data_IF_181305603210
#
_entry.id   IF_181305603210
#
_cell.length_a   1.000
_cell.length_b   1.000
_cell.length_c   1.000
_cell.angle_alpha   90.00
_cell.angle_beta   90.00
_cell.angle_gamma   90.00
#
_symmetry.space_group_name_H-M   'P 1'
#
loop_
_entity.id
_entity.type
_entity.pdbx_description
1 polymer ?
#
# COMPACT_ATOMS: atom_id res chain seq x y z
N UNK A 1 6.87 -23.81 13.41
CA UNK A 1 5.93 -23.49 11.90
C UNK A 1 4.94 -23.75 11.77
N UNK A 2 4.01 -22.40 12.16
CA UNK A 2 2.82 -22.98 11.56
C UNK A 2 2.31 -22.60 9.88
N UNK A 3 2.24 -23.48 8.98
CA UNK A 3 2.41 -23.34 7.47
C UNK A 3 1.02 -22.76 7.70
N UNK A 4 0.86 -21.56 6.78
CA UNK A 4 0.18 -20.84 6.58
C UNK A 4 -1.24 -21.62 5.18
N UNK A 5 -2.35 -21.68 5.96
CA UNK A 5 -3.49 -22.15 4.87
C UNK A 5 -3.48 -21.94 3.79
N UNK A 6 -3.65 -22.61 2.65
CA UNK A 6 -3.57 -21.80 1.49
C UNK A 6 -4.91 -21.88 0.64
N UNK A 7 -4.78 -20.35 0.14
CA UNK A 7 -6.04 -20.15 -0.88
C UNK A 7 -7.07 -20.85 -1.04
N UNK A 8 -6.50 -22.17 -1.36
CA UNK A 8 -7.54 -23.44 -1.70
C UNK A 8 -7.81 -24.36 -0.51
N UNK A 9 -7.19 -24.33 0.26
CA UNK A 9 -7.97 -25.13 1.83
C UNK A 9 -8.79 -24.29 2.47
N UNK A 10 -8.77 -22.76 1.82
CA UNK A 10 -9.85 -21.58 2.68
C UNK A 10 -11.03 -22.22 1.53
N UNK A 11 -10.99 -22.70 0.45
CA UNK A 11 -12.11 -22.54 -0.14
C UNK A 11 -12.67 -24.34 0.19
N UNK A 12 -11.96 -25.22 0.53
CA UNK A 12 -12.67 -26.07 1.02
C UNK A 12 -13.13 -26.25 2.76
N UNK A 13 -13.21 -25.49 3.57
CA UNK A 13 -13.62 -25.25 4.56
C UNK A 13 -15.28 -25.26 4.53
N UNK A 14 -15.86 -24.75 3.33
CA UNK A 14 -16.80 -25.19 3.10
C UNK A 14 -17.83 -23.88 3.65
N UNK A 15 -17.51 -22.65 3.35
CA UNK A 15 -17.90 -21.17 3.34
C UNK A 15 -18.07 -21.17 2.30
N UNK A 16 -19.63 -22.14 2.03
CA UNK A 16 -20.75 -21.25 0.74
C UNK A 16 -20.97 -19.88 1.35
N UNK A 17 -20.55 -18.65 0.84
CA UNK A 17 -20.83 -17.54 0.72
C UNK A 17 -22.11 -17.54 0.81
N UNK A 18 -23.02 -17.64 1.91
CA UNK A 18 -24.40 -17.48 2.46
C UNK A 18 -24.34 -15.74 3.14
N UNK A 19 -24.12 -14.73 2.09
CA UNK A 19 -24.14 -13.56 2.61
C UNK A 19 -24.07 -12.33 1.27
N UNK A 20 -25.27 -12.08 0.78
CA UNK A 20 -25.13 -11.09 -0.37
C UNK A 20 -25.01 -11.32 -1.93
N UNK A 21 -25.90 -11.97 -2.21
CA UNK A 21 -25.69 -11.91 -3.62
C UNK A 21 -25.18 -10.87 -4.85
N UNK A 22 -25.28 -9.55 -4.72
CA UNK A 22 -25.28 -8.66 -5.08
C UNK A 22 -23.51 -8.16 -4.88
N UNK A 23 -22.92 -8.43 -3.93
CA UNK A 23 -21.32 -8.46 -3.75
C UNK A 23 -20.72 -9.03 -4.59
N UNK A 24 -21.17 -10.44 -4.41
CA UNK A 24 -20.52 -11.42 -5.29
C UNK A 24 -20.58 -11.70 -6.62
N UNK A 25 -21.67 -10.96 -7.17
CA UNK A 25 -22.25 -10.65 -8.62
C UNK A 25 -21.67 -9.21 -8.99
N UNK A 26 -21.02 -8.06 -8.12
CA UNK A 26 -20.37 -7.02 -8.48
C UNK A 26 -19.48 -7.56 -8.53
N UNK A 27 -18.52 -8.43 -7.54
CA UNK A 27 -16.88 -8.98 -8.09
C UNK A 27 -16.96 -9.93 -9.23
N UNK A 28 -18.11 -10.48 -9.77
CA UNK A 28 -17.95 -11.29 -11.07
C UNK A 28 -18.46 -10.11 -12.12
N UNK A 29 -18.62 -9.60 -11.75
CA UNK A 29 -19.14 -7.88 -13.05
C UNK A 29 -17.63 -7.44 -13.40
N UNK A 30 -16.84 -7.35 -12.40
CA UNK A 30 -15.27 -6.87 -12.42
C UNK A 30 -14.33 -7.80 -12.67
N UNK A 31 -14.66 -8.91 -12.90
CA UNK A 31 -14.07 -10.28 -13.49
C UNK A 31 -14.17 -10.35 -14.58
N UNK A 32 -15.16 -10.50 -15.21
CA UNK A 32 -15.94 -10.28 -16.56
C UNK A 32 -15.65 -8.88 -17.20
N UNK A 33 -15.07 -7.96 -16.66
CA UNK A 33 -14.89 -7.28 -17.55
C UNK A 33 -12.96 -6.61 -17.60
N UNK A 34 -12.60 -7.24 -16.30
CA UNK A 34 -10.87 -7.70 -17.09
C UNK A 34 -10.67 -8.97 -17.96
N UNK A 35 -11.78 -9.92 -17.88
CA UNK A 35 -11.75 -11.38 -19.08
C UNK A 35 -11.91 -10.63 -20.25
N UNK A 36 -12.74 -9.79 -20.72
CA UNK A 36 -13.21 -8.89 -21.78
C UNK A 36 -12.17 -8.20 -22.19
N UNK A 37 -11.39 -7.14 -21.38
CA UNK A 37 -9.85 -6.68 -21.79
C UNK A 37 -9.07 -7.68 -22.30
N UNK A 38 -8.81 -8.72 -21.45
CA UNK A 38 -7.76 -9.59 -22.08
C UNK A 38 -7.84 -10.16 -23.12
N UNK A 39 -8.86 -10.63 -23.28
CA UNK A 39 -9.58 -11.21 -24.63
C UNK A 39 -9.35 -10.28 -25.91
N UNK A 40 -9.69 -8.89 -25.38
CA UNK A 40 -8.99 -7.48 -26.62
C UNK A 40 -7.45 -7.71 -26.69
N UNK A 41 -6.73 -7.48 -25.78
CA UNK A 41 -5.14 -7.61 -25.97
C UNK A 41 -4.90 -9.20 -26.46
N UNK A 42 -5.28 -10.60 -25.96
CA UNK A 42 -4.96 -11.43 -26.67
C UNK A 42 -5.05 -11.74 -28.29
N UNK A 43 -6.21 -11.05 -28.21
CA UNK A 43 -6.75 -11.24 -29.85
C UNK A 43 -5.75 -10.16 -30.51
N UNK A 44 -5.52 -8.38 -30.25
CA UNK A 44 -4.10 -8.24 -30.64
C UNK A 44 -2.90 -8.16 -30.71
N UNK A 45 -2.47 -9.35 -29.45
CA UNK A 45 -1.29 -9.60 -29.29
C UNK A 45 -1.07 -10.68 -30.65
N UNK A 46 -1.82 -11.78 -31.16
CA UNK A 46 -2.11 -12.54 -32.03
C UNK A 46 -1.72 -12.04 -33.66
N UNK A 47 -1.65 -10.32 -34.01
CA UNK A 47 -1.77 -10.05 -34.98
C UNK A 47 -0.25 -9.07 -35.12
N UNK A 48 0.61 -9.10 -33.71
CA UNK A 48 1.84 -8.43 -33.79
C UNK A 48 2.78 -9.18 -34.88
N UNK A 49 3.48 -8.60 -35.83
CA UNK A 49 4.48 -9.35 -36.46
C UNK A 49 5.87 -9.59 -35.71
N UNK A 50 6.60 -10.32 -36.25
CA UNK A 50 7.72 -10.63 -35.67
C UNK A 50 9.07 -9.07 -35.81
N UNK A 51 8.52 -8.24 -36.97
CA UNK A 51 9.27 -7.36 -37.26
C UNK A 51 8.62 -6.45 -36.33
N UNK A 52 6.96 -6.07 -36.07
CA UNK A 52 7.19 -5.25 -35.16
C UNK A 52 7.60 -5.70 -33.71
N UNK A 53 8.16 -6.79 -33.77
CA UNK A 53 8.68 -7.70 -32.07
C UNK A 53 10.38 -7.13 -32.17
N UNK A 54 10.62 -7.64 -33.47
CA UNK A 54 12.36 -6.55 -33.55
C UNK A 54 12.73 -4.86 -33.70
N UNK A 55 11.78 -4.21 -34.13
CA UNK A 55 11.26 -3.17 -33.75
C UNK A 55 11.40 -2.80 -32.51
N UNK A 56 10.66 -3.32 -31.65
CA UNK A 56 9.96 -3.36 -29.89
C UNK A 56 11.68 -3.23 -29.58
N UNK A 57 12.38 -4.47 -29.76
CA UNK A 57 13.51 -4.55 -29.48
C UNK A 57 14.50 -3.78 -29.20
N UNK A 58 14.70 -3.31 -30.10
CA UNK A 58 15.68 -1.85 -29.90
C UNK A 58 15.23 -0.22 -29.14
N UNK A 59 14.22 -0.56 -28.78
CA UNK A 59 13.46 0.51 -28.05
C UNK A 59 13.83 -0.15 -26.51
N UNK A 60 13.37 -1.34 -25.74
CA UNK A 60 13.61 -1.84 -25.15
C UNK A 60 14.80 -2.08 -24.07
N UNK A 61 15.70 -2.33 -25.39
CA UNK A 61 17.30 -2.08 -25.20
C UNK A 61 18.28 -0.64 -25.12
N UNK A 62 17.31 0.44 -25.29
CA UNK A 62 17.64 1.77 -25.34
C UNK A 62 16.81 1.56 -23.17
N UNK A 63 15.86 1.54 -23.56
CA UNK A 63 15.44 1.34 -22.09
C UNK A 63 16.11 0.73 -20.73
N UNK A 64 17.01 -0.40 -21.27
CA UNK A 64 17.69 -1.38 -20.48
C UNK A 64 18.90 -0.56 -19.96
N UNK A 65 19.38 0.34 -20.92
CA UNK A 65 20.50 0.73 -21.06
C UNK A 65 20.52 1.99 -20.06
N UNK A 66 19.18 2.82 -20.56
CA UNK A 66 18.75 3.86 -19.21
C UNK A 66 18.87 3.54 -17.60
N UNK A 67 17.85 2.18 -17.92
CA UNK A 67 18.01 1.90 -16.44
C UNK A 67 19.20 1.26 -15.54
N UNK A 68 20.20 1.23 -16.28
CA UNK A 68 21.69 0.80 -15.73
C UNK A 68 22.10 1.40 -15.45
N UNK A 69 22.22 3.05 -16.14
CA UNK A 69 22.76 4.17 -15.85
C UNK A 69 21.95 5.29 -14.47
N UNK A 70 20.75 4.85 -14.68
CA UNK A 70 20.21 5.26 -13.60
C UNK A 70 20.00 4.16 -12.26
N UNK A 71 20.44 3.29 -12.21
CA UNK A 71 20.37 2.10 -11.20
C UNK A 71 21.46 1.20 -11.46
N UNK A 72 22.77 1.41 -11.44
CA UNK A 72 23.71 0.65 -11.56
C UNK A 72 24.07 -0.17 -10.97
N UNK A 73 24.04 -0.33 -9.59
CA UNK A 73 23.82 -1.55 -8.50
C UNK A 73 22.65 -2.51 -8.85
N UNK A 74 21.89 -2.07 -9.82
CA UNK A 74 21.45 -3.36 -9.84
C UNK A 74 21.56 -4.33 -11.28
N UNK A 75 23.10 -3.82 -11.76
CA UNK A 75 23.75 -4.28 -12.68
C UNK A 75 24.60 -4.91 -12.17
N UNK A 76 25.58 -4.83 -10.90
CA UNK A 76 26.93 -5.57 -10.28
C UNK A 76 27.77 -4.21 -10.05
N UNK A 77 27.17 -2.65 -9.94
CA UNK A 77 28.11 -1.99 -9.65
C UNK A 77 28.02 -1.71 -7.81
N UNK A 78 29.53 -0.97 -7.36
CA UNK A 78 29.31 -0.96 -6.25
C UNK A 78 27.94 -0.08 -5.51
N UNK A 79 27.13 0.13 -5.06
CA UNK A 79 26.14 0.58 -4.29
C UNK A 79 26.75 2.07 -4.05
N UNK A 80 26.31 3.43 -4.27
CA UNK A 80 26.99 4.62 -3.48
C UNK A 80 25.50 4.73 -2.34
N UNK A 81 24.09 4.18 -2.70
CA UNK A 81 23.26 4.26 -1.90
C UNK A 81 23.27 2.83 -1.52
N UNK A 82 22.16 2.94 -0.04
CA UNK A 82 21.23 2.09 0.11
C UNK A 82 20.16 2.27 1.08
N UNK A 83 19.10 1.37 0.80
CA UNK A 83 17.61 1.76 1.41
C UNK A 83 17.14 0.75 1.89
N UNK A 84 16.68 1.14 2.91
CA UNK A 84 15.94 0.38 4.28
C UNK A 84 14.56 0.84 4.79
N UNK A 85 13.66 -0.14 3.74
CA UNK A 85 12.07 -0.28 4.12
C UNK A 85 11.93 -0.50 5.85
N UNK A 86 11.31 0.02 6.72
CA UNK A 86 10.78 -0.07 8.04
C UNK A 86 9.46 -0.48 7.98
N UNK A 87 8.99 -1.61 8.64
CA UNK A 87 7.17 -1.31 8.67
C UNK A 87 6.80 -2.41 10.15
N UNK A 88 6.26 -1.71 10.97
CA UNK A 88 5.56 -2.25 12.10
C UNK A 88 4.68 -3.31 12.23
N UNK A 89 4.88 -4.42 12.96
CA UNK A 89 4.66 -5.60 12.87
C UNK A 89 3.40 -5.58 13.41
N UNK A 90 2.43 -5.95 12.80
CA UNK A 90 0.73 -6.15 13.16
C UNK A 90 -0.08 -4.74 13.71
N UNK A 91 0.69 -3.90 13.17
CA UNK A 91 0.57 -2.52 14.02
C UNK A 91 -0.58 -2.18 14.94
N UNK A 92 -1.73 -2.02 14.65
CA UNK A 92 -3.05 -1.83 14.78
C UNK A 92 -3.34 -2.65 16.43
N UNK A 93 -2.97 -4.47 15.66
CA UNK A 93 -3.03 -5.20 16.67
C UNK A 93 -2.35 -5.22 17.84
N UNK A 94 -1.12 -4.76 17.24
CA UNK A 94 -0.03 -4.60 18.62
C UNK A 94 0.12 -3.72 19.67
N UNK A 95 -0.35 -2.57 19.16
CA UNK A 95 -0.48 -1.36 19.56
C UNK A 95 -1.98 -1.52 20.49
N UNK A 96 -3.16 -2.33 20.24
CA UNK A 96 -4.21 -3.09 21.08
C UNK A 96 -3.65 -3.60 22.33
N UNK A 97 -2.75 -4.46 21.75
CA UNK A 97 -2.29 -5.88 23.13
C UNK A 97 -0.95 -5.15 23.79
N UNK A 98 -0.88 -4.41 23.71
CA UNK A 98 0.04 -3.44 24.31
C UNK A 98 -0.65 -2.43 25.63
N UNK A 99 -2.30 -2.07 25.23
CA UNK A 99 -3.22 -1.47 25.96
C UNK A 99 -3.82 -2.56 26.65
N UNK A 100 -3.87 -3.74 26.10
CA UNK A 100 -4.82 -4.76 26.80
C UNK A 100 -4.24 -5.88 26.27
N UNK A 101 -3.69 -6.06 27.97
CA UNK A 101 -2.55 -7.81 27.90
C UNK A 101 -3.01 -9.37 28.04
N UNK A 102 -4.51 -8.82 28.29
CA UNK A 102 -5.36 -9.63 27.55
C UNK A 102 -5.27 -10.36 26.31
N UNK A 103 -5.09 -9.65 25.11
CA UNK A 103 -5.33 -10.44 23.77
C UNK A 103 -3.47 -10.63 23.21
N UNK A 104 -2.41 -10.63 24.06
CA UNK A 104 -1.40 -10.90 23.68
C UNK A 104 -1.38 -12.32 23.01
N UNK A 105 -1.90 -13.31 23.65
CA UNK A 105 -1.82 -15.07 23.16
C UNK A 105 -3.03 -15.50 22.49
N UNK A 106 -4.26 -14.72 21.95
CA UNK A 106 -5.32 -15.06 21.19
C UNK A 106 -5.57 -14.59 19.96
N UNK A 107 -6.03 -15.19 18.99
CA UNK A 107 -6.53 -14.58 17.65
C UNK A 107 -7.18 -13.29 17.94
N UNK A 108 -6.44 -12.05 17.31
CA UNK A 108 -7.18 -10.58 17.57
C UNK A 108 -7.25 -10.00 15.92
N UNK A 109 -8.65 -9.33 15.62
CA UNK A 109 -8.86 -8.57 14.71
C UNK A 109 -8.92 -7.22 15.29
N UNK A 110 -8.16 -6.04 14.72
CA UNK A 110 -8.64 -4.79 14.50
C UNK A 110 -9.58 -4.08 13.43
N UNK A 111 -10.94 -3.55 14.22
CA UNK A 111 -12.11 -3.55 13.04
C UNK A 111 -13.56 -3.78 13.31
N UNK A 112 -13.96 -4.27 12.58
CA UNK A 112 -15.57 -4.82 13.13
C UNK A 112 -15.88 -5.56 12.08
N UNK A 113 -17.30 -6.01 12.70
CA UNK A 113 -17.44 -7.53 11.95
C UNK A 113 -17.93 -7.25 10.25
N UNK A 114 -18.17 -5.89 9.85
CA UNK A 114 -17.85 -5.51 8.54
C UNK A 114 -16.86 -5.60 7.92
N UNK A 115 -15.72 -5.42 8.49
CA UNK A 115 -14.20 -5.08 8.17
C UNK A 115 -13.41 -4.85 8.81
N UNK A 116 -12.35 -5.98 8.50
CA UNK A 116 -10.86 -5.42 9.82
C UNK A 116 -10.22 -4.37 8.64
N UNK A 117 -9.49 -3.76 9.86
CA UNK A 117 -8.14 -3.20 9.36
C UNK A 117 -6.98 -4.19 9.36
N UNK A 118 -6.83 -4.93 10.31
CA UNK A 118 -5.32 -5.66 10.70
C UNK A 118 -5.83 -6.94 11.61
N UNK A 119 -5.10 -8.09 11.69
CA UNK A 119 -5.11 -8.94 12.29
C UNK A 119 -3.68 -9.31 12.92
N UNK A 120 -3.52 -9.89 14.17
CA UNK A 120 -2.47 -10.72 15.01
C UNK A 120 -1.69 -11.78 14.12
N UNK A 121 -0.75 -12.20 14.27
CA UNK A 121 -0.21 -12.91 14.14
C UNK A 121 -0.43 -14.49 14.54
N UNK A 122 -1.05 -14.70 15.70
CA UNK A 122 -2.20 -15.82 15.54
C UNK A 122 -3.50 -15.93 15.01
N UNK A 123 -3.94 -15.04 14.74
CA UNK A 123 -5.45 -14.56 13.46
C UNK A 123 -4.65 -15.14 12.42
N UNK A 124 -4.29 -15.25 12.13
CA UNK A 124 -2.88 -15.08 10.64
C UNK A 124 -3.03 -16.64 10.82
N UNK A 125 -2.76 -16.88 11.31
CA UNK A 125 -2.71 -18.87 11.58
C UNK A 125 -3.33 -19.44 10.63
N UNK A 126 -4.71 -18.63 11.10
CA UNK A 126 -6.22 -19.35 10.25
C UNK A 126 -6.70 -18.71 9.28
N UNK A 127 -5.90 -17.58 8.62
CA UNK A 127 -5.96 -16.87 7.34
C UNK A 127 -7.26 -15.91 7.54
N UNK A 128 -6.74 -15.28 8.77
CA UNK A 128 -7.67 -13.99 8.91
C UNK A 128 -6.59 -13.01 8.71
N UNK A 129 -7.51 -11.81 7.84
CA UNK A 129 -6.33 -10.96 7.18
C UNK A 129 -6.79 -10.02 7.35
N UNK A 130 -6.38 -8.23 6.96
CA UNK A 130 -6.80 -7.02 6.38
C UNK A 130 -7.25 -7.38 5.36
N UNK A 131 -8.80 -6.34 5.27
CA UNK A 131 -9.47 -6.55 4.15
C UNK A 131 -10.31 -7.38 4.15
N UNK A 132 -10.83 -8.39 4.98
CA UNK A 132 -11.55 -9.37 5.62
C UNK A 132 -12.80 -9.16 6.22
N UNK A 133 -13.59 -9.43 5.29
CA UNK A 133 -14.78 -8.78 6.58
C UNK A 133 -15.15 -9.55 7.77
N UNK A 134 -15.33 -8.98 9.34
CA UNK A 134 -15.19 -9.47 10.73
C UNK A 134 -15.89 -10.87 10.96
N UNK A 135 -16.98 -10.67 10.25
CA UNK A 135 -18.09 -12.56 10.08
C UNK A 135 -17.68 -13.36 9.26
N UNK A 136 -16.86 -13.42 8.15
CA UNK A 136 -16.26 -14.46 7.51
C UNK A 136 -14.69 -14.22 8.18
N UNK A 137 -13.95 -13.96 8.81
CA UNK A 137 -12.86 -14.16 9.50
C UNK A 137 -13.37 -15.04 10.86
N UNK A 138 -14.90 -14.45 11.66
CA UNK A 138 -14.91 -15.12 12.42
C UNK A 138 -15.74 -16.92 12.06
N UNK A 139 -16.27 -17.24 10.97
CA UNK A 139 -16.06 -18.29 10.43
C UNK A 139 -14.89 -19.32 10.45
N UNK A 140 -13.71 -18.25 10.03
CA UNK A 140 -12.48 -18.76 10.11
C UNK A 140 -11.81 -19.35 10.68
N UNK A 141 -11.87 -18.27 12.06
CA UNK A 141 -11.43 -18.79 13.36
C UNK A 141 -12.71 -17.97 14.26
N UNK A 142 -13.52 -18.87 14.78
CA UNK A 142 -14.44 -18.70 15.82
C UNK A 142 -14.18 -18.25 17.38
N UNK A 143 -13.07 -18.53 17.73
CA UNK A 143 -12.19 -17.78 19.23
C UNK A 143 -11.65 -16.57 18.71
N UNK A 144 -11.98 -15.93 17.20
CA UNK A 144 -10.97 -14.42 17.18
C UNK A 144 -12.25 -13.11 18.03
N UNK A 145 -11.27 -12.97 18.45
CA UNK A 145 -11.68 -11.24 19.11
C UNK A 145 -11.49 -10.63 17.89
N UNK A 146 -12.56 -9.53 18.38
CA UNK A 146 -12.67 -8.28 17.33
C UNK A 146 -12.50 -6.75 18.19
N UNK A 147 -11.81 -6.09 18.40
CA UNK A 147 -11.84 -4.71 18.46
C UNK A 147 -12.11 -3.89 17.79
N UNK A 148 -12.43 -2.50 18.21
CA UNK A 148 -12.82 -1.64 17.37
C UNK A 148 -11.29 -0.54 17.26
N UNK A 149 -11.18 0.29 16.03
CA UNK A 149 -10.23 0.66 15.92
C UNK A 149 -10.12 2.00 16.45
N UNK A 150 -9.00 2.13 17.23
CA UNK A 150 -9.05 3.62 17.65
C UNK A 150 -7.70 4.12 17.23
N UNK A 151 -7.55 5.15 15.70
CA UNK A 151 -6.66 5.81 15.00
C UNK A 151 -6.16 6.85 15.78
N UNK A 152 -6.89 7.70 16.74
CA UNK A 152 -5.71 8.46 17.59
C UNK A 152 -4.67 7.99 18.27
N UNK A 153 -5.16 6.83 19.09
CA UNK A 153 -3.91 5.96 19.69
C UNK A 153 -2.83 5.57 18.67
N UNK A 154 -3.32 5.00 17.15
CA UNK A 154 -2.48 4.62 16.40
C UNK A 154 -1.18 5.64 15.87
N UNK A 155 -1.68 7.03 15.20
CA UNK A 155 -1.01 8.12 15.28
C UNK A 155 -0.21 8.46 16.17
N UNK A 156 -0.86 8.74 17.70
CA UNK A 156 0.58 8.94 18.42
C UNK A 156 1.25 7.82 19.13
N UNK A 157 1.19 6.32 18.45
CA UNK A 157 2.35 5.48 18.72
C UNK A 157 3.20 6.01 17.00
N UNK A 158 2.27 5.71 16.12
CA UNK A 158 3.27 6.07 14.54
C UNK A 158 4.48 7.29 14.97
N UNK A 159 3.62 8.39 15.33
CA UNK A 159 4.05 9.59 16.05
C UNK A 159 5.75 9.42 16.30
N UNK A 160 5.52 8.42 17.43
CA UNK A 160 6.53 8.02 18.14
C UNK A 160 7.64 7.44 17.64
N UNK A 161 7.31 6.52 16.24
CA UNK A 161 8.13 5.64 15.87
C UNK A 161 8.86 6.45 14.95
N UNK A 162 8.32 7.01 14.05
CA UNK A 162 8.25 8.20 13.01
C UNK A 162 9.50 9.16 13.64
N UNK A 163 9.09 9.77 15.28
CA UNK A 163 10.28 10.52 15.29
C UNK A 163 11.40 9.81 15.42
N UNK A 164 11.51 8.26 15.98
CA UNK A 164 12.94 8.00 16.33
C UNK A 164 13.73 7.69 15.23
N UNK A 165 13.21 7.29 13.89
CA UNK A 165 13.31 7.17 12.99
C UNK A 165 14.06 8.48 11.93
N UNK A 166 13.60 9.46 12.47
CA UNK A 166 13.47 10.85 11.78
C UNK A 166 15.02 11.20 12.54
N UNK A 167 15.49 11.10 13.66
CA UNK A 167 16.88 11.55 14.00
C UNK A 167 17.78 10.49 13.44
N UNK A 168 17.98 9.69 12.87
CA UNK A 168 19.03 8.91 12.61
C UNK A 168 18.76 9.27 10.76
N UNK A 169 17.60 9.38 10.07
CA UNK A 169 17.50 10.16 8.95
C UNK A 169 16.67 11.21 8.89
N UNK A 170 16.85 12.66 8.70
CA UNK A 170 16.44 13.86 8.90
C UNK A 170 14.97 13.60 7.84
N UNK A 171 15.98 12.83 6.69
CA UNK A 171 15.27 12.91 5.16
C UNK A 171 14.08 11.73 4.69
N UNK A 172 13.53 11.31 5.67
CA UNK A 172 12.66 9.82 5.85
C UNK A 172 11.51 9.82 4.96
N UNK A 173 11.31 8.82 4.32
CA UNK A 173 9.85 8.89 3.46
C UNK A 173 9.31 8.22 3.65
N UNK A 174 7.85 8.86 4.92
CA UNK A 174 7.02 8.02 5.29
C UNK A 174 5.75 7.62 4.28
N UNK A 175 5.33 6.36 4.24
CA UNK A 175 4.26 5.76 3.02
C UNK A 175 3.27 5.58 3.60
N UNK A 176 2.83 5.51 4.82
CA UNK A 176 2.12 4.99 5.86
C UNK A 176 2.38 5.85 7.59
N UNK A 177 1.40 5.51 8.13
CA UNK A 177 1.32 5.71 9.70
C UNK A 177 1.73 4.22 10.47
N UNK A 178 2.49 3.59 9.09
CA UNK A 178 3.57 1.63 10.12
C UNK A 178 4.53 2.15 9.03
N UNK A 179 4.82 2.39 8.22
CA UNK A 179 5.61 2.18 6.88
C UNK A 179 6.35 3.41 6.77
N UNK A 180 7.77 3.31 6.74
CA UNK A 180 9.19 4.54 6.17
C UNK A 180 10.04 4.10 5.14
N UNK A 181 10.47 4.32 4.81
CA UNK A 181 11.95 4.27 4.43
C UNK A 181 13.13 5.47 4.30
N UNK A 182 13.96 4.65 4.92
CA UNK A 182 15.20 5.56 5.47
C UNK A 182 16.45 5.46 4.32
N UNK A 183 16.97 6.75 3.64
CA UNK A 183 17.99 6.14 2.72
C UNK A 183 19.41 6.65 3.05
N UNK A 184 20.73 5.61 2.63
CA UNK A 184 22.04 6.02 3.42
C UNK A 184 22.95 6.31 2.23
N UNK A 185 23.62 7.32 2.59
CA UNK A 185 25.50 7.51 1.75
C UNK A 185 25.74 7.33 2.62
N UNK A 186 27.44 7.30 2.66
CA UNK A 186 28.75 7.12 3.09
C UNK A 186 28.35 8.27 4.49
N UNK A 187 27.75 9.60 3.54
CA UNK A 187 27.76 10.41 4.85
C UNK A 187 26.98 10.32 5.79
N UNK A 188 25.54 9.92 5.36
CA UNK A 188 24.60 9.94 6.33
C UNK A 188 24.45 8.58 7.11
N UNK A 189 25.47 7.41 6.74
CA UNK A 189 25.44 6.50 7.28
C UNK A 189 26.73 6.96 8.80
N UNK A 190 27.44 7.60 8.44
CA UNK A 190 28.32 8.22 9.51
C UNK A 190 27.57 9.07 10.73
N UNK A 191 27.12 10.44 10.01
CA UNK A 191 25.91 10.88 11.33
C UNK A 191 25.26 10.10 11.59
N UNK A 192 24.80 8.93 11.45
CA UNK A 192 23.81 7.73 12.18
C UNK A 192 24.41 7.19 13.21
N UNK A 193 25.59 6.68 12.87
CA UNK A 193 26.23 6.07 13.73
C UNK A 193 27.24 7.24 14.95
N UNK A 194 27.35 8.40 14.60
CA UNK A 194 27.63 9.58 15.50
C UNK A 194 26.74 9.69 16.72
N UNK A 195 25.52 9.97 15.87
CA UNK A 195 23.77 10.07 16.35
C UNK A 195 23.61 9.02 17.61
N UNK A 196 23.66 7.71 17.20
CA UNK A 196 23.50 6.53 18.17
C UNK A 196 25.16 6.40 18.95
N UNK A 197 25.90 6.50 18.73
CA UNK A 197 27.60 6.82 19.38
C UNK A 197 27.22 7.75 20.67
N UNK A 198 26.63 8.98 20.82
CA UNK A 198 26.82 9.78 21.35
C UNK A 198 25.67 10.00 21.88
N UNK A 199 24.30 8.90 22.16
CA UNK A 199 22.92 8.86 22.90
C UNK A 199 22.37 10.13 22.39
N UNK A 200 22.43 10.90 21.61
CA UNK A 200 21.59 11.71 20.79
C UNK A 200 20.01 11.80 21.19
N UNK A 201 19.58 10.18 21.25
CA UNK A 201 18.06 9.15 21.32
C UNK A 201 17.93 8.61 22.16
N UNK A 202 19.04 7.85 22.74
CA UNK A 202 19.01 6.62 23.42
C UNK A 202 19.37 7.10 24.96
N UNK A 203 18.79 7.61 25.69
CA UNK A 203 18.86 7.50 27.17
C UNK A 203 19.75 6.10 27.53
N UNK A 204 21.07 5.99 27.84
CA UNK A 204 21.32 5.46 28.08
C UNK A 204 21.04 4.19 29.51
N UNK A 205 20.75 3.07 28.67
CA UNK A 205 20.82 1.64 29.99
C UNK A 205 22.45 1.88 30.06
N UNK A 206 23.31 1.86 30.49
CA UNK A 206 24.77 1.86 29.93
C UNK A 206 25.65 0.84 29.74
N UNK A 207 25.08 0.19 29.43
CA UNK A 207 25.95 -1.58 28.85
C UNK A 207 25.87 -1.43 27.38
N UNK A 208 25.44 -0.79 26.29
CA UNK A 208 25.23 -1.22 24.90
C UNK A 208 27.00 -0.44 24.28
N UNK A 209 27.59 -0.94 23.69
CA UNK A 209 28.48 -1.21 23.19
C UNK A 209 28.58 -0.13 22.22
N UNK A 210 29.21 0.85 21.27
CA UNK A 210 29.79 1.67 20.45
C UNK A 210 29.91 1.12 19.08
N UNK A 211 29.12 1.79 18.57
CA UNK A 211 29.72 1.01 16.56
C UNK A 211 30.82 1.75 16.38
N UNK A 212 31.68 0.84 15.89
CA UNK A 212 32.80 1.12 14.86
C UNK A 212 32.36 1.14 13.53
N UNK A 213 32.74 2.44 12.77
CA UNK A 213 32.70 2.73 11.35
C UNK A 213 33.73 2.19 10.33
N UNK A 214 33.64 1.22 10.06
CA UNK A 214 35.02 0.94 8.68
C UNK A 214 34.62 1.55 7.56
N UNK A 215 33.49 1.31 7.60
CA UNK A 215 33.61 1.22 5.40
C UNK A 215 31.68 1.75 5.13
N UNK A 216 31.49 2.08 4.34
CA UNK A 216 29.82 2.36 3.37
C UNK A 216 29.09 0.56 3.11
N UNK A 217 28.31 0.14 3.70
CA UNK A 217 27.87 -1.01 3.00
C UNK A 217 26.67 -2.10 3.63
N UNK A 218 26.33 -3.16 3.48
CA UNK A 218 25.31 -3.47 4.02
C UNK A 218 25.49 -4.11 5.35
N UNK A 219 27.00 -4.78 6.01
CA UNK A 219 27.48 -5.14 7.01
C UNK A 219 27.01 -3.81 8.08
N UNK A 220 28.09 -2.39 8.02
CA UNK A 220 27.69 -1.34 8.86
C UNK A 220 25.85 -0.56 8.88
N UNK A 221 25.75 -0.58 7.63
CA UNK A 221 23.97 -0.36 7.76
C UNK A 221 23.28 -1.46 8.26
N UNK A 222 23.23 -2.65 8.63
CA UNK A 222 22.52 -3.69 8.96
C UNK A 222 22.76 -3.68 10.59
N UNK A 223 24.17 -3.30 11.02
CA UNK A 223 24.46 -2.84 12.41
C UNK A 223 23.44 -1.94 12.95
N UNK A 224 23.36 -1.16 12.41
CA UNK A 224 22.71 0.43 12.90
C UNK A 224 21.14 0.11 12.70
N UNK A 225 20.84 -0.46 11.82
CA UNK A 225 19.14 -0.89 11.88
C UNK A 225 18.85 -1.58 12.61
N UNK A 226 19.78 -2.79 13.46
CA UNK A 226 19.57 -3.45 14.51
C UNK A 226 19.37 -2.80 15.41
N UNK A 227 20.38 -1.29 15.79
CA UNK A 227 19.87 -0.64 17.00
C UNK A 227 18.40 0.01 16.83
N UNK A 228 18.44 0.42 15.50
CA UNK A 228 17.42 1.61 15.21
C UNK A 228 16.12 0.42 15.60
N UNK A 229 16.11 -1.10 15.49
CA UNK A 229 15.06 -1.68 16.08
C UNK A 229 14.99 -1.97 17.22
N UNK A 230 15.86 -1.72 18.19
CA UNK A 230 15.93 -2.21 19.62
C UNK A 230 15.60 -0.65 19.80
N UNK A 231 16.03 0.69 19.65
CA UNK A 231 15.84 2.00 20.06
C UNK A 231 14.13 2.18 20.17
N UNK A 232 13.52 1.18 18.97
CA UNK A 232 11.53 1.53 18.33
C UNK A 232 11.44 0.91 19.55
N UNK A 233 11.76 -0.13 20.10
CA UNK A 233 10.85 -1.51 21.02
C UNK A 233 11.21 -1.02 22.01
N UNK A 234 12.65 -0.08 22.59
CA UNK A 234 12.92 -0.14 23.86
C UNK A 234 11.26 1.28 24.22
N UNK A 235 11.31 1.96 23.15
CA UNK A 235 10.53 3.70 23.73
C UNK A 235 9.31 3.04 23.38
N UNK A 236 9.00 2.05 22.75
CA UNK A 236 7.40 1.90 22.32
C UNK A 236 6.78 0.83 22.88
N UNK A 237 7.63 -0.22 22.99
CA UNK A 237 7.40 -1.79 23.28
C UNK A 237 6.85 -2.57 21.49
N UNK A 238 6.37 -1.72 20.83
CA UNK A 238 6.12 -2.34 19.29
C UNK A 238 7.32 -2.68 18.86
N UNK A 239 7.20 -3.69 17.87
CA UNK A 239 8.22 -4.50 17.00
C UNK A 239 8.28 -3.88 15.34
N UNK A 240 9.43 -3.95 15.22
CA UNK A 240 9.38 -3.35 13.26
C UNK A 240 10.39 -4.56 12.42
N UNK A 241 9.53 -4.71 11.39
CA UNK A 241 10.67 -5.62 10.00
C UNK A 241 11.18 -4.43 9.72
N UNK A 242 12.63 -4.85 9.19
CA UNK A 242 13.08 -4.07 8.26
C UNK A 242 13.78 -5.12 6.56
N UNK A 243 13.84 -4.24 5.79
CA UNK A 243 14.20 -4.77 4.52
C UNK A 243 15.36 -3.56 3.97
N UNK A 244 17.06 -3.94 3.73
CA UNK A 244 17.96 -3.55 3.31
C UNK A 244 17.96 -4.05 1.81
N UNK A 245 18.15 -3.03 0.84
CA UNK A 245 18.90 -3.33 -0.37
C UNK A 245 19.16 -1.97 -1.33
N UNK A 246 19.41 -2.11 -2.87
CA UNK A 246 19.71 -0.78 -3.49
C UNK A 246 18.97 0.13 -4.01
N UNK A 247 17.43 -0.50 -3.97
CA UNK A 247 16.34 0.42 -4.59
C UNK A 247 14.91 0.48 -3.12
N UNK A 248 14.00 1.58 -3.21
CA UNK A 248 12.79 0.72 -2.53
C UNK A 248 12.10 -0.32 -2.66
N UNK A 249 11.87 -0.69 -3.88
CA UNK A 249 11.16 -1.50 -4.23
C UNK A 249 11.76 -3.19 -4.09
N UNK A 250 12.95 -3.20 -3.84
CA UNK A 250 13.51 -4.41 -3.31
C UNK A 250 13.83 -4.13 -1.85
N UNK A 251 14.13 -3.02 -0.85
CA UNK A 251 14.25 -2.97 0.13
C UNK A 251 12.85 -3.12 0.84
N UNK A 252 11.75 -2.93 0.21
CA UNK A 252 10.11 -3.05 0.78
C UNK A 252 10.33 -4.58 0.81
N UNK A 253 10.33 -5.10 -0.44
CA UNK A 253 10.40 -6.77 -0.60
C UNK A 253 11.06 -7.58 0.67
N UNK A 254 11.78 -7.13 0.39
CA UNK A 254 13.01 -7.67 1.66
C UNK A 254 12.15 -7.65 3.06
N UNK A 255 11.62 -6.33 3.51
CA UNK A 255 11.18 -6.21 4.06
C UNK A 255 10.08 -7.45 4.81
N UNK A 256 9.37 -7.81 4.16
CA UNK A 256 8.22 -8.85 4.23
C UNK A 256 9.07 -10.30 4.07
N UNK A 257 10.30 -10.30 3.90
CA UNK A 257 10.50 -12.02 4.55
C UNK A 257 10.97 -12.52 5.18
N UNK A 258 11.36 -11.92 6.77
CA UNK A 258 11.86 -12.13 7.57
C UNK A 258 11.09 -11.72 8.65
N UNK A 259 9.25 -11.11 8.52
CA UNK A 259 8.33 -10.51 9.43
C UNK A 259 7.74 -11.98 9.99
N UNK A 260 7.60 -11.46 11.40
CA UNK A 260 8.14 -10.46 12.43
C UNK A 260 8.90 -10.26 13.09
N UNK A 261 9.46 -9.17 13.01
CA UNK A 261 10.79 -8.60 14.01
C UNK A 261 11.82 -9.17 13.92
N UNK A 262 11.62 -8.88 12.44
CA UNK A 262 13.43 -9.51 12.03
C UNK A 262 13.41 -8.24 10.71
N UNK A 263 14.55 -8.38 10.45
CA UNK A 263 15.57 -8.02 8.81
C UNK A 263 15.72 -9.24 8.05
N UNK A 264 15.86 -8.66 7.07
CA UNK A 264 16.33 -9.12 5.55
C UNK A 264 17.12 -8.07 5.01
N UNK A 265 18.40 -8.65 4.11
CA UNK A 265 18.78 -7.93 3.15
C UNK A 265 19.26 -8.49 1.79
N UNK A 266 19.05 -8.18 0.65
CA UNK A 266 19.56 -8.47 -0.51
C UNK A 266 20.39 -7.38 -1.20
N UNK A 267 21.80 -8.50 -0.90
CA UNK A 267 22.95 -7.82 -0.98
C UNK A 267 23.35 -7.24 -2.87
N UNK A 268 23.27 -8.63 -3.54
CA UNK A 268 23.98 -8.84 -4.58
C UNK A 268 22.71 -10.04 -5.01
N UNK A 269 23.10 -10.33 -6.76
CA UNK A 269 21.95 -11.06 -7.40
C UNK A 269 20.57 -10.82 -7.24
N UNK A 270 20.22 -9.38 -7.48
CA UNK A 270 18.96 -9.41 -7.37
C UNK A 270 18.30 -9.88 -8.11
N UNK A 271 18.32 -10.27 -9.20
CA UNK A 271 18.21 -11.11 -10.15
C UNK A 271 17.15 -12.40 -9.86
N UNK A 272 18.20 -12.91 -9.49
CA UNK A 272 18.00 -14.31 -8.93
C UNK A 272 16.61 -14.35 -7.26
N UNK A 273 16.65 -13.15 -6.86
CA UNK A 273 15.53 -12.86 -5.80
C UNK A 273 14.64 -12.69 -6.27
N UNK A 274 14.45 -12.21 -7.09
CA UNK A 274 12.83 -11.74 -7.87
C UNK A 274 12.31 -12.70 -8.84
N UNK A 275 13.17 -12.69 -9.85
CA UNK A 275 13.02 -13.57 -11.38
C UNK A 275 11.52 -15.17 -11.22
N UNK A 276 12.01 -15.82 -10.12
CA UNK A 276 11.05 -16.75 -10.29
C UNK A 276 9.72 -16.24 -9.31
N UNK A 277 9.67 -14.80 -8.76
CA UNK A 277 8.42 -14.87 -8.15
C UNK A 277 7.11 -14.51 -9.04
N UNK A 278 6.16 -14.75 -8.54
CA UNK A 278 4.56 -14.52 -9.04
C UNK A 278 4.47 -12.95 -9.08
N UNK A 279 4.05 -12.05 -10.45
CA UNK A 279 3.95 -11.20 -10.57
C UNK A 279 3.13 -10.27 -9.40
N UNK A 280 2.22 -10.94 -9.01
CA UNK A 280 2.00 -10.44 -7.63
C UNK A 280 2.26 -10.05 -6.31
N UNK A 281 3.54 -10.70 -6.53
CA UNK A 281 4.70 -10.36 -4.93
C UNK A 281 5.43 -9.44 -5.11
N UNK A 282 5.14 -8.70 -6.67
CA UNK A 282 5.97 -7.27 -6.35
C UNK A 282 5.19 -6.52 -6.71
N UNK A 283 5.36 -5.24 -5.13
CA UNK A 283 4.58 -4.13 -4.54
C UNK A 283 3.76 -3.25 -6.11
N UNK A 284 2.73 -2.87 -6.21
CA UNK A 284 2.57 -2.33 -7.93
C UNK A 284 1.89 -3.23 -8.58
N UNK A 285 1.78 -4.15 -8.42
CA UNK A 285 1.28 -5.43 -9.07
C UNK A 285 0.00 -5.83 -8.60
N UNK A 286 -1.43 -5.58 -8.29
CA UNK A 286 -2.86 -5.54 -8.36
C UNK A 286 -3.09 -7.46 -8.84
N UNK A 287 -3.90 -7.56 -7.95
CA UNK A 287 -5.13 -8.58 -9.18
C UNK A 287 -5.33 -8.32 -9.92
N UNK A 288 -5.86 -7.52 -10.15
CA UNK A 288 -6.37 -7.02 -11.58
C UNK A 288 -5.42 -7.23 -12.87
N UNK A 289 -3.88 -6.67 -12.49
CA UNK A 289 -3.08 -6.79 -13.45
C UNK A 289 -2.69 -7.69 -13.43
N UNK A 290 -2.44 -8.37 -12.36
CA UNK A 290 -2.03 -10.15 -12.34
C UNK A 290 -2.64 -11.32 -13.55
N UNK A 291 -4.37 -11.22 -13.21
CA UNK A 291 -5.17 -11.62 -13.99
C UNK A 291 -5.41 -11.43 -15.74
N UNK A 292 -5.19 -9.58 -16.06
CA UNK A 292 -4.76 -9.37 -16.95
C UNK A 292 -3.25 -9.74 -17.71
N UNK A 293 -1.88 -9.98 -17.06
CA UNK A 293 -1.07 -10.45 -17.41
C UNK A 293 -0.98 -11.94 -17.91
N UNK A 294 -1.87 -12.45 -16.56
CA UNK A 294 -2.14 -14.16 -16.93
C UNK A 294 -3.35 -14.36 -18.43
N UNK A 295 -4.49 -14.07 -18.50
CA UNK A 295 -5.20 -14.24 -19.39
C UNK A 295 -4.79 -13.34 -20.79
N UNK A 296 -3.86 -12.78 -20.65
CA UNK A 296 -3.76 -12.08 -22.25
C UNK A 296 -2.38 -12.56 -22.60
N UNK A 297 -1.38 -12.81 -22.20
CA UNK A 297 -0.64 -13.66 -22.41
C UNK A 297 -0.02 -14.64 -21.49
N UNK A 298 -0.34 -14.96 -20.82
CA UNK A 298 0.22 -16.42 -20.31
C UNK A 298 1.63 -15.91 -19.35
N UNK A 299 1.23 -14.59 -18.68
CA UNK A 299 2.54 -14.82 -17.78
C UNK A 299 2.57 -14.60 -15.96
N UNK A 300 2.72 -15.92 -15.46
CA UNK A 300 2.76 -15.59 -13.66
C UNK A 300 3.95 -14.71 -13.25
N UNK A 301 5.03 -15.27 -13.69
CA UNK A 301 6.08 -14.86 -13.23
C UNK A 301 7.29 -13.54 -13.50
N UNK A 302 7.75 -13.03 -12.45
CA UNK A 302 8.58 -11.65 -13.17
C UNK A 302 9.63 -12.07 -14.19
N UNK A 303 10.39 -13.64 -14.30
CA UNK A 303 11.20 -13.67 -15.81
C UNK A 303 10.09 -13.71 -16.98
N UNK A 304 8.80 -14.44 -16.89
CA UNK A 304 8.06 -14.25 -17.99
C UNK A 304 7.59 -12.81 -18.51
N UNK A 305 7.55 -12.37 -17.53
CA UNK A 305 7.06 -10.78 -17.96
C UNK A 305 8.24 -10.11 -18.60
N UNK A 306 9.31 -10.34 -18.75
CA UNK A 306 10.57 -9.88 -18.64
C UNK A 306 10.85 -10.28 -20.30
N UNK A 307 10.39 -12.02 -20.44
CA UNK A 307 10.90 -12.35 -21.96
C UNK A 307 9.36 -11.85 -22.98
N UNK A 308 8.82 -11.20 -22.44
CA UNK A 308 7.41 -10.85 -23.24
C UNK A 308 7.23 -9.00 -23.12
N UNK A 309 8.32 -8.51 -22.86
CA UNK A 309 8.05 -7.30 -22.26
C UNK A 309 7.85 -6.48 -23.91
N UNK A 310 8.24 -7.09 -24.90
CA UNK A 310 8.43 -6.16 -26.30
C UNK A 310 7.06 -6.11 -26.12
N UNK A 311 6.14 -7.30 -26.44
CA UNK A 311 4.84 -7.10 -26.67
C UNK A 311 3.91 -6.77 -25.87
N UNK A 312 4.52 -6.54 -24.68
CA UNK A 312 4.35 -5.63 -23.31
C UNK A 312 3.97 -4.06 -23.82
N UNK A 313 4.85 -3.51 -24.15
CA UNK A 313 5.25 -2.39 -25.05
C UNK A 313 4.83 -1.99 -26.41
N UNK A 314 4.26 -2.98 -26.98
CA UNK A 314 3.23 -2.88 -28.12
C UNK A 314 2.10 -2.68 -28.13
N UNK A 315 1.10 -3.42 -27.20
CA UNK A 315 -0.17 -3.34 -26.68
C UNK A 315 -0.76 -2.40 -25.58
N UNK A 316 0.59 -2.41 -24.44
CA UNK A 316 -0.23 -1.21 -23.19
C UNK A 316 0.28 0.05 -23.69
N UNK A 317 -0.54 1.16 -23.33
CA UNK A 317 0.00 2.34 -22.72
C UNK A 317 1.27 2.50 -22.25
N UNK A 318 2.28 3.60 -22.78
CA UNK A 318 3.65 3.70 -22.54
C UNK A 318 3.82 4.02 -20.79
N UNK A 319 2.71 4.71 -20.70
CA UNK A 319 3.20 4.57 -18.51
C UNK A 319 2.91 3.50 -17.95
N UNK A 320 2.10 2.43 -18.11
CA UNK A 320 1.53 0.57 -17.91
C UNK A 320 2.54 0.07 -18.69
N UNK A 321 3.60 0.37 -19.63
CA UNK A 321 4.52 -0.65 -19.79
C UNK A 321 5.65 -0.37 -19.04
N UNK A 322 6.14 1.28 -19.04
CA UNK A 322 7.60 1.28 -18.20
C UNK A 322 7.25 0.67 -16.73
N UNK A 323 5.93 1.52 -16.21
CA UNK A 323 5.75 0.78 -14.69
C UNK A 323 6.09 -1.06 -14.61
N UNK A 324 5.30 -1.85 -15.82
CA UNK A 324 5.64 -2.58 -15.85
C UNK A 324 7.35 -3.58 -15.71
N UNK A 325 7.65 -2.78 -16.54
CA UNK A 325 9.17 -2.85 -16.99
C UNK A 325 10.07 -2.19 -15.48
N UNK A 326 9.73 -1.35 -15.08
CA UNK A 326 10.47 -1.08 -13.88
C UNK A 326 10.44 -2.29 -12.60
N UNK A 327 8.83 -2.59 -12.16
CA UNK A 327 9.05 -3.10 -11.49
C UNK A 327 9.43 -4.39 -11.84
N UNK A 328 9.68 -5.35 -12.57
CA UNK A 328 10.22 -6.23 -13.19
C UNK A 328 11.40 -6.12 -13.03
N UNK A 329 12.26 -5.14 -12.68
CA UNK A 329 13.33 -5.17 -12.04
C UNK A 329 13.38 -5.11 -10.58
N UNK A 330 12.68 -5.02 -9.82
CA UNK A 330 12.70 -4.67 -8.12
C UNK A 330 12.33 -3.18 -7.73
N UNK A 331 12.41 -2.65 -9.19
CA UNK A 331 11.74 -1.05 -8.96
C UNK A 331 10.68 -1.17 -8.12
N UNK A 332 10.05 -0.07 -7.62
CA UNK A 332 8.90 0.87 -7.49
C UNK A 332 8.44 2.00 -8.00
N UNK A 333 7.17 2.46 -7.91
CA UNK A 333 6.51 3.64 -8.03
C UNK A 333 7.54 4.62 -7.32
N UNK A 334 8.05 4.56 -6.44
CA UNK A 334 8.91 5.44 -5.72
C UNK A 334 10.22 5.62 -6.07
N UNK A 335 11.00 4.42 -6.71
CA UNK A 335 12.00 4.83 -7.57
C UNK A 335 12.10 5.41 -8.72
N UNK A 336 12.32 7.02 -8.59
CA UNK A 336 12.29 8.24 -9.69
C UNK A 336 13.65 8.40 -9.23
N UNK A 337 14.61 8.96 -10.13
CA UNK A 337 15.14 9.69 -10.67
C UNK A 337 15.09 11.15 -10.31
N UNK A 338 13.79 11.87 -10.44
CA UNK A 338 13.71 13.22 -10.28
C UNK A 338 12.97 12.83 -8.69
N UNK A 339 13.80 13.47 -7.47
CA UNK A 339 13.68 13.63 -6.36
C UNK A 339 11.74 14.29 -6.07
N UNK A 340 10.83 13.40 -5.52
CA UNK A 340 9.74 13.71 -5.39
C UNK A 340 9.14 14.29 -4.10
N UNK A 341 10.33 14.86 -3.19
CA UNK A 341 10.37 15.49 -1.73
C UNK A 341 9.51 16.59 -1.49
N UNK A 342 8.16 16.61 -0.85
CA UNK A 342 6.93 17.19 -1.04
C UNK A 342 6.26 17.31 -2.15
N UNK A 343 5.84 15.99 -2.04
CA UNK A 343 4.88 14.99 -3.00
C UNK A 343 3.19 16.53 -2.00
N UNK A 344 3.15 17.58 -2.92
CA UNK A 344 1.84 18.35 -2.01
C UNK A 344 0.45 17.19 -1.91
N UNK A 345 -0.33 17.04 -0.94
CA UNK A 345 -1.76 16.71 -0.75
C UNK A 345 -2.62 16.96 -2.35
N UNK A 346 -3.25 16.26 -3.04
CA UNK A 346 -3.86 16.91 -5.00
C UNK A 346 -5.36 16.54 -4.28
N UNK A 347 -6.08 16.00 -3.61
CA UNK A 347 -7.22 15.84 -2.33
C UNK A 347 -7.33 15.77 -1.21
N UNK A 348 -8.30 16.22 -0.50
CA UNK A 348 -8.83 15.81 0.73
C UNK A 348 -10.01 15.80 0.63
N UNK A 349 -10.79 13.73 1.40
CA UNK A 349 -11.64 13.27 0.97
C UNK A 349 -11.89 12.98 2.67
N UNK A 350 -13.28 12.43 2.40
CA UNK A 350 -13.49 11.92 3.62
C UNK A 350 -15.22 11.43 3.08
N UNK A 351 -15.38 9.72 3.19
CA UNK A 351 -16.19 8.86 3.34
C UNK A 351 -16.70 7.98 4.32
N UNK A 352 -17.99 7.61 4.15
CA UNK A 352 -18.81 6.89 5.08
C UNK A 352 -19.81 5.89 4.42
N UNK A 353 -19.51 4.53 4.99
CA UNK A 353 -20.84 3.62 4.38
C UNK A 353 -21.75 3.59 5.27
N UNK A 354 -23.16 2.86 5.05
CA UNK A 354 -24.51 3.52 6.08
C UNK A 354 -25.04 2.11 5.43
N UNK A 355 -26.09 2.21 6.05
CA UNK A 355 -27.29 1.11 5.43
C UNK A 355 -27.91 1.85 4.13
N UNK A 356 -28.49 0.81 3.41
CA UNK A 356 -29.20 1.55 2.43
C UNK A 356 -29.97 1.97 3.13
N UNK A 357 -30.69 3.61 2.27
CA UNK A 357 -31.44 4.35 2.13
C UNK A 357 -32.11 5.13 0.65
N UNK A 358 -32.92 5.37 0.84
CA UNK A 358 -33.77 6.24 -0.17
C UNK A 358 -34.45 7.89 0.38
N UNK A 359 -34.13 7.72 1.65
CA UNK A 359 -34.23 9.01 2.53
C UNK A 359 -33.42 10.34 2.31
N UNK A 360 -33.49 11.45 1.38
CA UNK A 360 -32.77 12.80 1.21
C UNK A 360 -32.47 12.96 2.53
N UNK A 361 -33.17 13.63 3.37
CA UNK A 361 -33.04 13.95 4.56
C UNK A 361 -31.39 13.53 5.54
N UNK A 362 -31.71 12.19 5.31
CA UNK A 362 -30.71 11.06 6.03
C UNK A 362 -29.85 11.04 4.92
N UNK A 363 -29.28 11.01 3.60
CA UNK A 363 -28.35 11.97 2.58
C UNK A 363 -27.89 12.84 3.20
N UNK A 364 -28.41 14.23 3.14
CA UNK A 364 -28.12 15.30 3.57
C UNK A 364 -27.74 15.30 4.79
N UNK A 365 -27.54 15.00 5.97
CA UNK A 365 -27.68 14.77 7.08
C UNK A 365 -26.11 14.57 7.30
N UNK A 366 -26.07 13.13 6.37
CA UNK A 366 -24.51 12.33 6.34
C UNK A 366 -23.55 13.55 5.36
N UNK A 367 -24.30 14.02 4.39
CA UNK A 367 -23.33 14.94 3.55
C UNK A 367 -22.59 16.09 4.17
N UNK A 368 -23.31 16.75 5.27
CA UNK A 368 -23.68 17.71 5.88
C UNK A 368 -21.82 17.58 7.20
N UNK A 369 -21.95 16.35 8.19
CA UNK A 369 -21.52 15.62 8.51
C UNK A 369 -19.78 15.42 7.95
N UNK A 370 -19.96 14.96 6.36
CA UNK A 370 -18.70 14.85 5.61
C UNK A 370 -18.46 15.86 5.55
N UNK A 371 -18.63 17.26 5.16
CA UNK A 371 -18.75 18.54 4.43
C UNK A 371 -17.60 19.43 5.97
N UNK A 372 -18.45 19.28 6.82
CA UNK A 372 -17.54 19.79 8.20
C UNK A 372 -16.21 19.28 8.44
N UNK A 373 -16.41 18.01 8.25
CA UNK A 373 -15.21 17.26 8.50
C UNK A 373 -14.24 17.82 7.22
N UNK A 374 -14.39 17.83 6.11
CA UNK A 374 -13.77 18.23 4.55
C UNK A 374 -13.40 19.99 5.08
N UNK A 375 -14.28 20.86 5.37
CA UNK A 375 -13.60 21.93 5.96
C UNK A 375 -12.97 22.38 6.74
N UNK A 376 -13.09 20.99 8.34
CA UNK A 376 -12.14 21.38 9.08
C UNK A 376 -10.25 20.91 8.50
N UNK A 377 -10.05 19.89 7.70
CA UNK A 377 -8.96 19.48 6.96
C UNK A 377 -8.77 20.80 6.23
N UNK A 378 -9.32 21.23 5.52
CA UNK A 378 -8.88 22.10 4.54
C UNK A 378 -8.07 23.57 5.13
N UNK A 379 -8.79 24.37 6.41
CA UNK A 379 -8.69 25.29 7.05
C UNK A 379 -7.25 24.87 7.96
N UNK A 380 -7.51 23.72 8.38
CA UNK A 380 -6.25 22.99 9.12
C UNK A 380 -4.85 23.08 8.45
N UNK A 381 -5.33 22.84 7.11
CA UNK A 381 -4.08 22.37 6.34
C UNK A 381 -3.34 24.03 5.44
N UNK A 382 -4.43 24.51 5.68
CA UNK A 382 -4.53 26.29 4.98
C UNK A 382 -4.82 26.09 3.58
N UNK A 383 -5.26 25.54 2.88
CA UNK A 383 -5.41 24.97 1.47
C UNK A 383 -7.19 25.04 1.27
N UNK A 384 -7.18 25.38 -0.20
CA UNK A 384 -8.35 26.01 -0.56
C UNK A 384 -8.89 24.55 -1.52
N UNK A 385 -10.31 24.04 -1.93
CA UNK A 385 -10.76 23.16 -2.98
C UNK A 385 -11.01 24.29 -4.13
N UNK A 386 -10.83 23.84 -5.64
CA UNK A 386 -10.81 24.38 -6.99
C UNK A 386 -12.22 23.26 -7.58
N UNK A 387 -12.05 22.12 -6.83
CA UNK A 387 -13.14 20.76 -7.56
C UNK A 387 -13.49 20.05 -6.25
N UNK A 388 -15.30 20.04 -6.44
CA UNK A 388 -15.69 19.52 -5.32
C UNK A 388 -16.31 18.35 -6.21
N UNK A 389 -15.83 16.91 -5.63
CA UNK A 389 -16.00 16.09 -5.99
C UNK A 389 -17.24 14.57 -5.02
N UNK A 390 -18.45 14.20 -5.67
CA UNK A 390 -19.33 13.18 -4.82
C UNK A 390 -18.69 11.72 -5.63
N UNK A 391 -18.70 11.25 -4.78
CA UNK A 391 -18.91 9.86 -4.66
C UNK A 391 -19.50 9.15 -3.88
N UNK A 392 -21.21 8.45 -4.79
CA UNK A 392 -21.98 7.53 -3.99
C UNK A 392 -22.08 6.56 -4.74
N UNK A 393 -22.59 5.13 -4.14
CA UNK A 393 -22.63 4.08 -3.85
C UNK A 393 -23.88 3.28 -3.80
N UNK A 394 -24.01 2.46 -4.67
CA UNK A 394 -25.54 1.50 -4.44
C UNK A 394 -25.64 0.58 -3.43
N UNK A 395 -26.54 0.01 -3.08
CA UNK A 395 -26.94 -1.56 -2.56
C UNK A 395 -26.24 -2.64 -3.31
N UNK A 396 -25.92 -2.48 -4.51
CA UNK A 396 -25.29 -3.38 -5.43
C UNK A 396 -23.95 -3.24 -5.64
N UNK A 397 -23.12 -2.51 -4.76
CA UNK A 397 -21.75 -2.00 -4.92
C UNK A 397 -21.27 -1.49 -6.19
N UNK A 398 -22.00 -0.55 -6.95
CA UNK A 398 -21.55 0.09 -8.04
C UNK A 398 -21.45 1.11 -7.69
N UNK A 399 -21.00 1.82 -7.87
CA UNK A 399 -20.19 3.56 -7.59
C UNK A 399 -20.07 4.12 -8.88
N UNK A 400 -20.12 5.41 -8.09
CA UNK A 400 -20.54 6.49 -9.62
C UNK A 400 -19.91 7.95 -8.77
N UNK A 401 -18.81 8.25 -9.37
CA UNK A 401 -18.55 10.19 -9.67
C UNK A 401 -18.70 10.98 -9.96
N UNK A 402 -19.11 12.01 -9.02
CA UNK A 402 -19.48 13.62 -10.04
C UNK A 402 -18.60 14.08 -9.39
N UNK A 403 -18.48 14.93 -10.51
CA UNK A 403 -17.32 16.15 -10.18
C UNK A 403 -17.69 17.57 -10.68
N UNK A 404 -17.74 18.69 -10.18
CA UNK A 404 -18.35 20.01 -10.46
C UNK A 404 -16.68 21.31 -10.23
N UNK A 405 -16.40 22.20 -11.15
CA UNK A 405 -15.43 23.40 -11.18
C UNK A 405 -16.19 23.94 -9.82
N UNK A 406 -15.22 24.94 -9.50
CA UNK A 406 -15.73 26.00 -8.07
C UNK A 406 -14.48 26.91 -8.35
N UNK A 407 -15.03 28.10 -7.28
CA UNK A 407 -14.04 28.92 -6.91
C UNK A 407 -13.20 28.35 -5.86
N UNK A 408 -12.61 28.87 -5.13
CA UNK A 408 -11.96 28.95 -4.07
C UNK A 408 -12.80 28.58 -3.01
N UNK A 409 -13.04 27.52 -2.33
CA UNK A 409 -14.00 26.92 -1.07
C UNK A 409 -12.97 26.57 -0.03
N UNK A 410 -13.17 27.05 0.88
CA UNK A 410 -12.66 26.16 2.12
C UNK A 410 -14.12 26.02 3.44
N UNK A 411 -15.22 26.33 3.28
CA UNK A 411 -16.44 26.72 3.90
C UNK A 411 -17.01 25.04 3.80
N UNK A 412 -17.91 24.90 5.04
CA UNK A 412 -18.38 23.57 4.57
C UNK A 412 -19.98 23.63 4.71
N UNK A 413 -20.75 25.25 4.11
CA UNK A 413 -21.94 25.73 3.96
C UNK A 413 -21.47 25.41 1.85
N UNK A 414 -20.93 26.36 1.90
CA UNK A 414 -20.28 25.89 0.38
C UNK A 414 -20.02 25.52 -0.51
N UNK A 415 -19.17 24.07 0.18
CA UNK A 415 -18.91 22.69 -0.24
C UNK A 415 -20.00 21.91 -0.13
N UNK A 416 -21.03 22.08 0.90
CA UNK A 416 -22.44 21.30 1.01
C UNK A 416 -23.24 21.41 0.01
N UNK A 417 -23.32 23.10 -0.23
CA UNK A 417 -24.35 23.38 -1.38
C UNK A 417 -23.63 23.09 -3.23
N UNK A 418 -22.58 22.83 -3.10
CA UNK A 418 -22.31 22.60 -4.46
C UNK A 418 -22.47 20.75 -4.49
N UNK A 419 -22.04 20.48 -3.20
CA UNK A 419 -22.20 18.41 -3.58
C UNK A 419 -23.87 18.60 -3.67
N UNK A 420 -24.83 18.84 -2.76
CA UNK A 420 -26.09 18.94 -3.29
C UNK A 420 -27.08 19.49 -4.67
N UNK A 421 -26.16 20.40 -5.49
CA UNK A 421 -26.44 20.50 -6.58
C UNK A 421 -25.58 19.45 -7.32
N UNK A 422 -24.63 18.92 -7.50
CA UNK A 422 -23.81 17.71 -8.25
C UNK A 422 -25.23 16.73 -7.96
N UNK A 423 -25.31 16.19 -6.55
CA UNK A 423 -26.57 15.68 -6.67
C UNK A 423 -28.06 15.41 -7.12
N UNK A 424 -28.39 17.09 -7.24
CA UNK A 424 -29.78 17.04 -7.47
C UNK A 424 -29.32 16.98 -9.70
N UNK A 425 -28.89 17.83 -9.84
CA UNK A 425 -27.89 16.96 -11.50
C UNK A 425 -28.10 15.76 -11.98
N UNK A 426 -27.48 14.88 -10.93
CA UNK A 426 -27.59 13.45 -10.99
C UNK A 426 -28.83 12.75 -10.68
N UNK A 427 -29.58 12.77 -9.49
CA UNK A 427 -31.02 12.31 -9.75
C UNK A 427 -32.18 12.85 -10.11
N UNK A 428 -31.71 14.56 -10.29
CA UNK A 428 -33.39 14.84 -10.79
C UNK A 428 -33.35 15.21 -12.26
N UNK A 429 -33.02 14.42 -13.30
CA UNK A 429 -32.86 14.21 -14.24
C UNK A 429 -34.35 13.17 -14.43
N UNK A 430 -34.20 11.92 -13.47
CA UNK A 430 -35.72 11.33 -13.41
C UNK A 430 -36.74 11.59 -12.75
N UNK A 431 -37.09 12.71 -13.80
CA UNK A 431 -38.52 12.90 -13.30
C UNK A 431 -39.42 12.36 -13.00
N UNK A 432 -39.47 10.95 -13.22
CA UNK A 432 -41.05 9.69 -12.98
C UNK A 432 -40.99 8.82 -12.15
N UNK A 433 -39.77 8.54 -11.22
CA UNK A 433 -40.32 7.59 -10.11
C UNK A 433 -39.31 7.28 -9.01
N UNK A 434 -39.05 9.07 -8.58
CA UNK A 434 -39.06 9.59 -7.15
C UNK A 434 -39.63 10.57 -6.87
N UNK A 435 -40.88 10.25 -6.03
CA UNK A 435 -41.49 12.12 -5.45
C UNK A 435 -40.42 12.34 -4.65
N UNK A 436 -39.81 13.46 -4.89
CA UNK A 436 -39.10 14.77 -4.32
C UNK A 436 -39.70 15.97 -4.72
N UNK A 437 -40.66 16.56 -3.40
CA UNK A 437 -41.11 17.31 -3.36
C UNK A 437 -39.99 18.70 -2.18
N UNK A 438 -39.98 20.13 -2.91
CA UNK A 438 -38.76 20.35 -2.93
C UNK A 438 -38.25 21.02 -1.36
#
# INVERSE_FOLDING_TARGET
MATEITSDEMKNIGIALDTQDDFNENCDDRIIKIRDKAIDLSNRAKNVSSDDLNRAQGVIQKHIESLQKEWPALFGAVPDKLYVHIDLDSFYASVETLKRPEYKDIPLGVGSMLMLATSNYPARAFGVRAGMPGYMAKKLCPTLVITPCNFDLYNDYSDKVMAILSTYNPQIEIYGIDEACLVFDDTKLREAYEIYNNNAIVGRIMDEEPLIYHEFGFDALSKLVDKIRGAVFRNTRLTVSAGISVCRGLAKYSCGLNKPNGMFMIRDDFDSHISHLLVDKINGIGKATKEMLFRAFNITTVSELRSKINLIHLLYPTKTFLNLFRLSYGLSIFDSTKTKFNAQDKSIGKSMSFKPTTNYKTINDILWVLCISISKKLKYKLKFATIITVTYKYSNFKSYTRRSKTNTVDSEIEIFNLCVEILKETFGGEKENCNFLF
#
